data_IF_190954288576
#
_entry.id   IF_190954288576
#
_cell.length_a   1.000
_cell.length_b   1.000
_cell.length_c   1.000
_cell.angle_alpha   90.00
_cell.angle_beta   90.00
_cell.angle_gamma   90.00
#
_symmetry.space_group_name_H-M   'P 1'
#
loop_
_entity.id
_entity.type
_entity.pdbx_description
1 polymer ?
#
# COMPACT_ATOMS: atom_id res chain seq x y z
N UNK A 1 -6.34 19.85 -1.29
CA UNK A 1 -6.14 19.01 -0.64
C UNK A 1 -4.75 18.49 -0.27
N UNK A 2 -3.82 18.83 0.69
CA UNK A 2 -2.17 18.58 1.09
C UNK A 2 -2.44 17.30 0.90
N UNK A 3 -1.72 16.23 0.22
CA UNK A 3 -1.87 14.88 0.74
C UNK A 3 -0.55 15.10 1.86
N UNK A 4 -0.72 14.09 3.10
CA UNK A 4 0.30 13.93 4.23
C UNK A 4 1.16 13.58 4.01
N UNK A 5 2.36 13.57 4.16
CA UNK A 5 3.54 13.07 3.95
C UNK A 5 3.51 12.07 4.86
N UNK A 6 3.71 10.84 4.30
CA UNK A 6 3.78 9.06 4.83
C UNK A 6 4.01 7.99 4.25
N UNK A 7 3.81 7.10 5.02
CA UNK A 7 3.60 5.82 4.07
C UNK A 7 2.49 4.99 4.13
N UNK A 8 2.23 4.83 2.73
CA UNK A 8 1.44 3.92 2.52
C UNK A 8 1.45 2.51 1.84
N UNK A 9 0.29 1.76 2.51
CA UNK A 9 0.47 0.42 2.23
C UNK A 9 -0.48 0.24 0.53
N UNK A 10 -0.08 -0.02 -0.43
CA UNK A 10 -0.32 -0.15 -1.49
C UNK A 10 -1.32 -1.51 -2.03
N UNK A 11 -2.53 -2.26 -2.20
CA UNK A 11 -3.45 -3.06 -2.43
C UNK A 11 -3.57 -3.00 -3.42
N UNK A 12 -4.20 -4.12 -4.28
CA UNK A 12 -4.28 -4.23 -5.66
C UNK A 12 -5.21 -5.38 -5.82
N UNK A 13 -6.40 -4.87 -6.58
CA UNK A 13 -6.63 -6.43 -7.69
C UNK A 13 -7.19 -6.61 -9.30
N UNK A 14 -7.05 -7.45 -9.67
CA UNK A 14 -7.69 -7.47 -11.42
C UNK A 14 -8.95 -7.37 -12.02
N UNK A 15 -9.85 -8.01 -11.13
CA UNK A 15 -10.75 -7.93 -10.89
C UNK A 15 -11.97 -7.73 -9.62
N UNK A 16 -13.19 -7.18 -9.76
CA UNK A 16 -14.03 -6.57 -8.87
C UNK A 16 -14.42 -8.31 -7.93
N UNK A 17 -14.29 -8.88 -8.32
CA UNK A 17 -14.56 -10.59 -7.61
C UNK A 17 -13.30 -11.06 -6.72
N UNK A 18 -12.10 -10.51 -7.04
CA UNK A 18 -10.67 -10.65 -6.30
C UNK A 18 -10.37 -9.67 -5.56
N UNK A 19 -9.79 -10.55 -3.97
CA UNK A 19 -9.64 -9.75 -3.00
C UNK A 19 -8.43 -8.70 -3.31
N UNK A 20 -8.35 -7.72 -2.24
CA UNK A 20 -7.46 -6.78 -2.54
C UNK A 20 -5.82 -7.71 -1.89
N UNK A 21 -4.57 -7.55 -2.69
CA UNK A 21 -3.66 -8.33 -2.63
C UNK A 21 -2.51 -7.06 -2.04
N UNK A 22 -1.90 -7.56 -1.37
CA UNK A 22 -1.02 -6.25 -1.07
C UNK A 22 0.41 -6.65 -2.05
N UNK A 23 0.47 -4.79 -2.32
CA UNK A 23 1.64 -4.86 -3.77
C UNK A 23 3.36 -4.64 -2.98
N UNK A 24 3.00 -3.94 -2.00
CA UNK A 24 3.99 -3.00 -1.42
C UNK A 24 3.60 -1.98 -0.51
N UNK A 25 4.83 -1.15 0.05
CA UNK A 25 4.69 0.36 0.54
C UNK A 25 4.68 1.25 -0.34
N UNK A 26 4.25 2.41 -0.50
CA UNK A 26 4.84 3.88 -0.92
C UNK A 26 5.04 5.08 -0.17
N UNK A 27 5.81 5.47 -0.36
CA UNK A 27 6.53 6.47 0.93
C UNK A 27 5.94 7.65 0.20
N UNK A 28 5.27 9.00 0.60
CA UNK A 28 4.84 10.08 -0.27
C UNK A 28 5.54 11.27 0.42
N UNK A 29 5.93 12.58 -0.32
CA UNK A 29 5.99 13.30 -0.05
C UNK A 29 5.09 14.38 -0.17
N UNK A 30 5.53 15.55 0.70
CA UNK A 30 4.49 16.69 0.88
C UNK A 30 3.92 17.06 -0.16
N UNK A 31 4.64 17.36 -1.44
CA UNK A 31 4.26 17.85 -2.79
C UNK A 31 3.83 16.78 -4.01
N UNK A 32 4.13 15.17 -3.40
CA UNK A 32 3.62 14.63 -4.45
C UNK A 32 2.30 14.09 -4.59
N UNK A 33 2.09 13.88 -5.83
CA UNK A 33 0.74 13.32 -6.20
C UNK A 33 0.27 11.74 -5.98
N UNK A 34 0.40 11.56 -5.04
CA UNK A 34 0.69 10.17 -4.31
C UNK A 34 -0.53 9.68 -5.33
N UNK A 35 -1.41 9.43 -6.15
CA UNK A 35 -2.38 8.70 -7.12
C UNK A 35 -1.22 8.55 -8.51
N UNK A 36 -0.92 9.30 -8.20
CA UNK A 36 -0.17 9.16 -10.14
C UNK A 36 1.33 8.73 -9.32
N UNK A 37 1.69 9.05 -8.49
CA UNK A 37 2.90 8.33 -7.92
C UNK A 37 2.74 6.39 -7.98
N UNK A 38 1.59 6.21 -7.23
CA UNK A 38 1.22 4.62 -6.97
C UNK A 38 0.86 4.12 -8.34
N UNK A 39 0.13 4.66 -9.17
CA UNK A 39 -0.24 4.00 -10.63
C UNK A 39 0.72 4.16 -11.69
N UNK A 40 2.11 4.57 -11.59
CA UNK A 40 3.42 4.85 -11.85
C UNK A 40 4.13 3.61 -11.48
N UNK A 41 3.99 3.34 -10.55
CA UNK A 41 5.04 1.85 -9.82
C UNK A 41 4.21 1.10 -9.97
N UNK A 42 2.78 0.92 -9.27
CA UNK A 42 2.36 -0.33 -9.32
C UNK A 42 0.90 -0.51 -10.42
N UNK A 43 0.50 0.20 -10.63
CA UNK A 43 -0.44 0.22 -11.97
C UNK A 43 -0.70 -0.62 -12.75
N UNK A 44 0.44 -1.45 -13.39
CA UNK A 44 0.55 -2.10 -14.82
C UNK A 44 -0.16 -3.53 -14.55
N UNK A 45 -1.13 -3.63 -15.40
CA UNK A 45 -2.07 -5.15 -15.13
C UNK A 45 -3.13 -5.08 -14.11
N UNK A 46 -3.44 -3.67 -12.95
CA UNK A 46 -4.30 -3.85 -12.07
C UNK A 46 -5.41 -2.79 -12.55
N UNK A 47 -7.30 -3.28 -12.17
CA UNK A 47 -8.14 -2.77 -12.34
C UNK A 47 -8.44 -1.73 -11.27
N UNK A 48 -8.27 -1.90 -10.11
CA UNK A 48 -7.67 -1.10 -8.90
C UNK A 48 -6.23 -1.35 -7.97
N UNK A 49 -6.25 0.42 -7.04
CA UNK A 49 -4.96 0.37 -6.56
C UNK A 49 -6.00 0.89 -5.43
N UNK A 50 -5.62 0.49 -4.20
CA UNK A 50 -6.49 1.16 -2.84
C UNK A 50 -5.09 1.37 -2.11
N UNK A 51 -4.94 2.65 -1.28
CA UNK A 51 -3.93 3.41 -1.13
C UNK A 51 -4.60 3.69 0.78
N UNK A 52 -3.98 2.31 1.20
CA UNK A 52 -4.07 2.59 2.75
C UNK A 52 -2.94 3.51 3.75
N UNK A 53 -3.25 4.42 4.23
CA UNK A 53 -2.59 5.08 5.28
C UNK A 53 -1.88 4.13 6.18
N UNK A 54 -0.60 4.07 6.74
CA UNK A 54 0.58 2.93 7.19
C UNK A 54 -0.11 3.22 8.40
N UNK A 55 -0.39 4.38 8.81
CA UNK A 55 -1.31 5.12 10.47
C UNK A 55 -2.80 4.66 10.66
N UNK A 56 -3.12 4.26 9.54
CA UNK A 56 -4.81 3.79 9.64
C UNK A 56 -4.82 2.35 9.60
N UNK A 57 -3.74 1.46 9.62
CA UNK A 57 -3.71 0.01 9.64
C UNK A 57 -3.42 -0.47 11.02
N UNK A 58 -3.97 -1.25 11.64
CA UNK A 58 -4.46 -2.10 13.13
C UNK A 58 -4.26 -3.30 12.82
N UNK A 59 -2.93 -3.36 12.90
CA UNK A 59 -2.53 -5.08 12.91
C UNK A 59 -2.65 -6.27 14.25
N UNK A 60 -3.47 -6.93 13.62
CA UNK A 60 -4.58 -7.93 14.73
C UNK A 60 -3.25 -9.05 15.33
N UNK A 61 -2.16 -9.30 14.24
CA UNK A 61 -1.40 -10.36 14.90
C UNK A 61 0.16 -9.52 14.75
N UNK A 62 1.39 -8.78 15.62
CA UNK A 62 2.50 -8.41 15.13
C UNK A 62 2.82 -9.84 14.58
N UNK A 63 3.49 -10.23 13.43
CA UNK A 63 4.85 -10.56 13.10
C UNK A 63 5.63 -10.51 13.93
N UNK A 64 5.82 -11.46 15.85
CA UNK A 64 6.81 -11.72 16.46
C UNK A 64 8.10 -12.42 15.63
N UNK A 65 9.34 -11.35 15.80
CA UNK A 65 10.33 -11.63 15.00
C UNK A 65 10.17 -13.28 14.52
N UNK A 66 10.15 -13.46 13.17
CA UNK A 66 10.58 -14.77 12.61
C UNK A 66 11.95 -15.14 12.88
N UNK A 67 13.12 -14.88 13.45
CA UNK A 67 14.28 -15.23 14.07
C UNK A 67 14.26 -16.76 13.76
N UNK A 68 14.81 -17.18 12.44
CA UNK A 68 15.32 -18.82 11.75
C UNK A 68 16.02 -19.12 13.19
N UNK A 69 15.14 -19.95 13.91
CA UNK A 69 15.54 -20.83 14.77
C UNK A 69 17.15 -21.54 14.06
N UNK A 70 18.17 -21.64 14.17
CA UNK A 70 19.60 -22.02 13.98
C UNK A 70 19.97 -23.85 14.97
#
# INVERSE_FOLDING_TARGET
MTVASGRFLVLARRAYTEALVYQGALDSGADEELSAAATSRFGTDWLELVLAPATAVHWVIEPEILEPTA
#
